data_IF_970498702394
#
_entry.id   IF_970498702394
#
_cell.length_a   1.000
_cell.length_b   1.000
_cell.length_c   1.000
_cell.angle_alpha   90.00
_cell.angle_beta   90.00
_cell.angle_gamma   90.00
#
_symmetry.space_group_name_H-M   'P 1'
#
loop_
_entity.id
_entity.type
_entity.pdbx_description
1 polymer ?
#
# COMPACT_ATOMS: atom_id res chain seq x y z
N UNK A 1 -12.67 -5.49 11.50
CA UNK A 1 -11.73 -6.70 11.48
C UNK A 1 -11.87 -8.01 11.83
N UNK A 2 -11.51 -8.53 11.05
CA UNK A 2 -12.13 -10.35 10.91
C UNK A 2 -11.15 -11.03 11.10
N UNK A 3 -10.99 -12.11 11.34
CA UNK A 3 -10.01 -13.32 10.85
C UNK A 3 -10.48 -14.39 10.70
N UNK A 4 -9.59 -14.79 9.29
CA UNK A 4 -9.74 -16.06 8.85
C UNK A 4 -9.42 -17.47 9.31
N UNK A 5 -9.90 -18.29 10.41
CA UNK A 5 -9.53 -19.69 11.05
C UNK A 5 -8.89 -20.33 9.92
N UNK A 6 -8.48 -20.18 9.11
CA UNK A 6 -7.86 -21.10 7.85
C UNK A 6 -6.71 -20.61 7.13
N UNK A 7 -5.83 -21.36 6.38
CA UNK A 7 -4.71 -20.70 5.64
C UNK A 7 -5.30 -19.64 4.17
N UNK A 8 -5.47 -18.81 4.04
CA UNK A 8 -6.18 -17.54 3.25
C UNK A 8 -4.99 -17.41 2.31
N UNK A 9 -5.39 -16.58 1.14
CA UNK A 9 -4.61 -15.66 0.76
C UNK A 9 -3.96 -14.45 0.77
N UNK A 10 -4.23 -13.92 1.88
CA UNK A 10 -3.77 -13.09 2.91
C UNK A 10 -2.23 -14.24 3.55
N UNK A 11 -2.23 -15.36 4.13
CA UNK A 11 -1.51 -16.04 4.93
C UNK A 11 -0.17 -16.67 3.53
N UNK A 12 -0.60 -16.77 2.12
CA UNK A 12 0.03 -16.74 0.99
C UNK A 12 1.13 -15.67 0.70
N UNK A 13 0.25 -14.56 0.81
CA UNK A 13 1.08 -13.08 0.25
C UNK A 13 2.19 -13.11 1.51
N UNK A 14 1.75 -13.38 2.94
CA UNK A 14 2.58 -13.21 4.25
C UNK A 14 3.87 -14.40 3.92
N UNK A 15 4.06 -15.36 3.44
CA UNK A 15 4.87 -16.20 3.14
C UNK A 15 5.59 -16.17 2.02
N UNK A 16 5.38 -15.34 1.05
CA UNK A 16 5.71 -14.85 0.31
C UNK A 16 6.73 -13.18 0.70
N UNK A 17 6.20 -12.68 1.16
CA UNK A 17 6.65 -11.29 1.78
C UNK A 17 8.21 -11.90 2.12
N UNK A 18 7.77 -12.53 3.60
CA UNK A 18 8.69 -12.70 4.38
C UNK A 18 9.61 -13.54 4.24
N UNK A 19 9.60 -14.96 3.22
CA UNK A 19 10.30 -16.16 3.07
C UNK A 19 9.44 -17.33 4.13
N UNK A 20 8.52 -17.34 5.07
CA UNK A 20 8.13 -18.07 6.52
C UNK A 20 7.17 -19.04 5.38
N UNK A 21 7.42 -20.01 5.45
CA UNK A 21 6.45 -21.08 4.77
C UNK A 21 5.14 -21.17 5.66
N UNK A 22 4.11 -20.48 5.63
CA UNK A 22 3.08 -20.70 6.71
C UNK A 22 2.17 -21.76 6.64
N UNK A 23 1.86 -21.68 5.22
CA UNK A 23 1.22 -23.31 5.01
C UNK A 23 2.15 -24.55 5.39
N UNK A 24 2.83 -24.67 4.95
CA UNK A 24 4.03 -26.13 6.10
C UNK A 24 4.40 -26.35 6.93
N UNK A 25 4.20 -25.02 7.78
CA UNK A 25 4.58 -24.88 9.00
C UNK A 25 3.12 -25.40 9.91
N UNK A 26 2.01 -24.97 9.39
CA UNK A 26 0.60 -25.01 9.68
C UNK A 26 0.44 -26.37 9.73
N UNK A 27 1.13 -27.31 8.35
CA UNK A 27 0.68 -28.48 8.07
C UNK A 27 1.30 -29.53 9.35
N UNK A 28 2.77 -29.25 9.58
CA UNK A 28 3.42 -30.10 10.60
C UNK A 28 2.80 -29.89 11.85
N UNK A 29 2.08 -28.54 12.32
CA UNK A 29 1.26 -28.08 13.22
C UNK A 29 0.15 -29.06 13.48
N UNK A 30 -0.52 -29.32 12.59
CA UNK A 30 -2.06 -29.95 12.18
C UNK A 30 -1.19 -31.64 12.94
N UNK A 31 -0.39 -32.17 12.32
CA UNK A 31 -0.22 -33.41 12.54
C UNK A 31 0.97 -33.67 14.11
N UNK A 32 0.76 -32.88 14.79
CA UNK A 32 1.67 -32.84 15.93
C UNK A 32 2.42 -32.31 16.21
N UNK A 33 3.34 -31.33 15.54
CA UNK A 33 4.22 -30.73 15.48
C UNK A 33 4.56 -29.90 16.39
N UNK A 34 5.41 -29.37 17.59
CA UNK A 34 5.47 -28.04 18.38
C UNK A 34 6.77 -27.09 17.40
N UNK A 35 6.47 -25.77 17.45
CA UNK A 35 6.99 -24.83 16.55
C UNK A 35 8.61 -24.97 17.08
N UNK A 36 8.85 -25.51 18.16
CA UNK A 36 10.16 -25.64 18.32
C UNK A 36 10.77 -27.00 17.96
N UNK A 37 10.25 -27.90 17.19
CA UNK A 37 10.42 -28.80 16.78
C UNK A 37 10.52 -29.27 15.34
N UNK A 38 10.31 -28.00 14.54
CA UNK A 38 9.61 -27.64 13.31
C UNK A 38 11.29 -26.59 12.71
N UNK A 39 12.10 -27.25 12.05
CA UNK A 39 12.98 -25.93 11.33
C UNK A 39 12.36 -25.19 10.81
N UNK A 40 13.37 -24.00 10.93
CA UNK A 40 12.97 -22.53 10.40
C UNK A 40 13.63 -22.81 8.70
N UNK A 41 12.91 -22.66 7.61
CA UNK A 41 12.85 -22.88 6.30
C UNK A 41 14.51 -21.79 5.79
N UNK A 42 13.48 -20.42 6.75
CA UNK A 42 15.01 -19.74 6.26
C UNK A 42 16.18 -19.58 6.27
N UNK A 43 16.43 -19.76 7.65
CA UNK A 43 17.75 -20.21 8.33
C UNK A 43 18.72 -21.18 8.29
N UNK A 44 17.67 -22.45 8.03
CA UNK A 44 17.90 -23.82 8.33
C UNK A 44 18.82 -24.33 9.25
N UNK A 45 18.28 -23.64 10.50
CA UNK A 45 19.97 -23.41 11.63
C UNK A 45 18.62 -23.18 13.01
N UNK A 46 17.46 -22.80 12.95
CA UNK A 46 16.98 -22.14 13.94
C UNK A 46 15.59 -23.05 14.07
N UNK A 47 14.60 -23.14 15.13
CA UNK A 47 13.01 -23.77 14.92
C UNK A 47 12.29 -22.33 14.46
N UNK A 48 11.27 -22.69 13.90
CA UNK A 48 9.96 -22.19 13.27
C UNK A 48 9.51 -21.02 14.17
N UNK A 49 9.70 -20.82 15.67
CA UNK A 49 9.36 -19.76 16.34
C UNK A 49 9.91 -18.71 16.55
N UNK A 50 11.06 -18.33 15.76
CA UNK A 50 11.50 -17.31 15.77
C UNK A 50 10.91 -16.73 14.73
N UNK A 51 10.43 -15.47 14.60
CA UNK A 51 9.42 -14.33 13.78
C UNK A 51 10.56 -13.73 12.52
N UNK A 52 10.23 -13.53 11.87
CA UNK A 52 11.14 -13.13 10.17
C UNK A 52 12.13 -11.87 10.53
N UNK A 53 12.89 -11.78 10.63
CA UNK A 53 13.81 -10.12 10.49
C UNK A 53 13.83 -9.45 9.20
N UNK A 54 13.01 -8.55 8.66
CA UNK A 54 12.83 -7.96 7.22
C UNK A 54 13.31 -6.54 7.09
N UNK A 55 14.33 -5.99 6.53
CA UNK A 55 14.97 -4.92 5.95
C UNK A 55 14.25 -4.20 4.74
N UNK A 56 13.52 -4.60 4.52
CA UNK A 56 12.44 -3.95 3.30
C UNK A 56 11.22 -4.39 3.77
N UNK A 57 10.61 -2.56 2.87
CA UNK A 57 8.97 -2.65 3.28
C UNK A 57 8.14 -3.71 1.97
N UNK A 58 6.94 -3.79 2.63
CA UNK A 58 5.91 -4.69 1.55
C UNK A 58 4.67 -3.90 1.49
N UNK A 59 4.46 -3.25 0.44
CA UNK A 59 3.03 -2.64 0.14
C UNK A 59 2.46 -3.64 -0.53
N UNK A 60 1.13 -4.18 -0.07
CA UNK A 60 -0.33 -4.67 -0.36
C UNK A 60 -1.18 -3.81 -0.58
N UNK A 61 -1.38 -3.77 -2.31
CA UNK A 61 -2.41 -2.79 -2.98
C UNK A 61 -3.89 -3.39 -3.08
N UNK A 62 -5.20 -3.39 -2.82
CA UNK A 62 -6.26 -3.39 -3.34
C UNK A 62 -6.31 -3.06 -4.63
N UNK A 63 -7.25 -3.59 -6.28
CA UNK A 63 -7.96 -3.71 -6.79
C UNK A 63 -9.21 -3.91 -6.96
N UNK A 64 -9.90 -2.84 -6.88
CA UNK A 64 -11.25 -3.42 -7.31
C UNK A 64 -11.86 -3.28 -8.62
N UNK A 65 -12.41 -4.32 -9.19
CA UNK A 65 -12.64 -4.31 -10.45
C UNK A 65 -14.20 -3.15 -11.20
N UNK A 66 -14.14 -2.23 -10.92
CA UNK A 66 -15.25 -0.99 -10.92
C UNK A 66 -15.47 -0.91 -12.06
N UNK A 67 -14.14 -0.90 -12.88
CA UNK A 67 -13.99 -0.55 -14.05
C UNK A 67 -14.54 -1.84 -15.09
N UNK A 68 -14.58 -3.00 -14.65
CA UNK A 68 -15.80 -3.72 -15.47
C UNK A 68 -17.19 -4.14 -15.36
N UNK A 69 -17.21 -3.56 -14.02
CA UNK A 69 -18.87 -3.42 -13.17
C UNK A 69 -18.98 -2.15 -13.02
N UNK A 70 -19.68 -1.51 -14.05
CA UNK A 70 -19.77 0.05 -14.25
C UNK A 70 -21.54 0.26 -13.36
N UNK A 71 -21.99 -0.84 -13.19
CA UNK A 71 -23.25 -0.18 -12.50
C UNK A 71 -23.35 -0.95 -11.13
N UNK A 72 -21.99 -1.19 -10.44
CA UNK A 72 -21.50 -1.99 -8.80
C UNK A 72 -21.51 -0.80 -7.99
N UNK A 73 -21.71 -0.54 -6.72
CA UNK A 73 -21.88 0.65 -6.13
C UNK A 73 -20.53 0.36 -5.44
N UNK A 74 -19.69 1.47 -5.88
CA UNK A 74 -18.20 1.88 -5.82
C UNK A 74 -17.95 2.06 -3.98
N UNK A 75 -18.88 2.40 -3.43
CA UNK A 75 -18.44 2.85 -1.94
C UNK A 75 -18.40 1.17 -1.49
N UNK A 76 -17.10 1.56 -0.43
CA UNK A 76 -16.66 0.63 0.20
C UNK A 76 -16.88 0.59 2.12
N UNK A 77 -17.50 -0.59 2.34
CA UNK A 77 -18.06 -1.06 3.61
C UNK A 77 -17.48 -2.13 4.21
N UNK A 78 -18.52 -2.74 5.13
CA UNK A 78 -18.08 -3.87 5.61
C UNK A 78 -18.44 -4.84 4.97
N UNK A 79 -19.05 -4.88 4.03
CA UNK A 79 -19.87 -5.80 2.83
C UNK A 79 -18.14 -6.46 2.04
N UNK A 80 -18.06 -8.07 2.44
CA UNK A 80 -17.41 -8.43 1.05
C UNK A 80 -17.36 -8.01 -0.32
N UNK A 81 -16.46 -7.69 -0.86
CA UNK A 81 -16.30 -7.16 -2.29
C UNK A 81 -15.28 -8.16 -3.13
N UNK A 82 -15.02 -8.77 -4.22
CA UNK A 82 -14.42 -8.60 -5.43
C UNK A 82 -13.00 -7.98 -5.08
N UNK A 83 -11.93 -8.29 -5.21
CA UNK A 83 -10.68 -7.30 -5.46
C UNK A 83 -9.62 -8.74 -6.06
N UNK A 84 -9.21 -7.48 -6.57
CA UNK A 84 -7.95 -8.00 -7.39
C UNK A 84 -7.03 -7.60 -5.89
N UNK A 85 -5.63 -7.66 -6.30
CA UNK A 85 -4.18 -7.02 -5.18
C UNK A 85 -3.10 -7.28 -5.80
N UNK A 86 -2.21 -6.98 -5.50
CA UNK A 86 -0.50 -6.44 -6.20
C UNK A 86 0.07 -6.49 -4.54
N UNK A 87 1.50 -7.09 -4.72
CA UNK A 87 2.21 -6.55 -3.99
C UNK A 87 3.33 -6.49 -4.20
N UNK A 88 4.06 -5.41 -3.67
CA UNK A 88 5.71 -4.85 -4.26
C UNK A 88 6.35 -4.58 -2.61
N UNK A 89 7.81 -4.52 -2.96
CA UNK A 89 8.57 -4.51 -2.32
C UNK A 89 9.73 -3.77 -2.72
N UNK A 90 10.05 -2.94 -1.61
CA UNK A 90 11.08 -1.59 -1.55
C UNK A 90 11.53 -1.02 -0.40
N UNK A 91 12.79 -0.54 -0.70
CA UNK A 91 13.67 -0.53 0.15
C UNK A 91 13.02 1.25 1.23
N UNK A 92 12.16 1.68 0.96
CA UNK A 92 11.44 2.46 1.09
C UNK A 92 9.86 2.19 1.26
N UNK A 93 8.63 3.08 2.02
CA UNK A 93 7.33 2.86 1.65
C UNK A 93 7.09 3.79 0.37
N UNK A 94 7.34 4.87 0.41
CA UNK A 94 7.47 5.50 -0.87
C UNK A 94 7.68 4.59 -2.14
N UNK A 95 8.99 3.89 -2.41
CA UNK A 95 9.31 3.22 -3.44
C UNK A 95 8.29 2.07 -3.41
N UNK A 96 7.94 1.32 -2.32
CA UNK A 96 7.04 0.50 -2.59
C UNK A 96 5.66 0.59 -3.30
N UNK A 97 5.42 1.92 -2.55
CA UNK A 97 3.81 2.45 -2.67
C UNK A 97 3.92 2.49 -4.00
N UNK A 98 4.65 3.69 -5.15
CA UNK A 98 4.60 3.89 -6.48
C UNK A 98 4.84 2.85 -7.10
N UNK A 99 5.80 1.67 -6.70
CA UNK A 99 5.80 0.49 -7.25
C UNK A 99 4.82 -0.18 -7.59
N UNK A 100 3.94 -0.07 -6.02
CA UNK A 100 2.48 -1.14 -6.39
C UNK A 100 1.42 -0.26 -7.49
N UNK A 101 1.10 1.43 -7.04
CA UNK A 101 0.48 1.74 -7.74
C UNK A 101 0.86 1.30 -9.76
N UNK A 102 1.57 1.80 -9.87
CA UNK A 102 2.18 1.37 -11.11
C UNK A 102 1.94 -0.28 -11.91
N UNK A 103 1.77 -1.02 -10.89
CA UNK A 103 1.27 -2.59 -11.21
C UNK A 103 0.16 -2.61 -10.83
N UNK A 104 -0.75 -1.93 -10.47
CA UNK A 104 -2.20 -1.71 -10.41
C UNK A 104 -2.92 -2.17 -11.78
N UNK A 105 -2.47 -1.65 -12.28
CA UNK A 105 -3.10 -1.68 -13.99
C UNK A 105 -4.12 -0.70 -14.29
N UNK A 106 -3.80 0.57 -13.88
CA UNK A 106 -4.97 1.98 -13.63
C UNK A 106 -4.36 2.36 -15.18
N UNK A 107 -3.27 2.01 -15.66
CA UNK A 107 -2.58 3.20 -16.70
C UNK A 107 -1.89 4.69 -15.96
N UNK A 108 -1.73 4.19 -14.22
CA UNK A 108 -1.08 5.78 -13.45
C UNK A 108 0.20 4.96 -13.50
N UNK A 109 1.13 5.93 -13.31
CA UNK A 109 2.67 5.45 -12.90
C UNK A 109 2.76 6.16 -11.59
N UNK A 110 2.28 7.41 -11.10
CA UNK A 110 1.93 7.77 -9.97
C UNK A 110 1.03 8.06 -8.99
N UNK A 111 0.97 8.78 -8.23
CA UNK A 111 -0.41 8.61 -7.32
C UNK A 111 -1.74 10.07 -7.24
N UNK A 112 -0.97 10.92 -8.90
CA UNK A 112 -1.40 11.74 -9.11
C UNK A 112 -2.69 11.27 -10.47
N UNK A 113 -4.18 11.19 -9.97
CA UNK A 113 -5.55 10.85 -10.51
C UNK A 113 -5.83 12.07 -11.38
N UNK A 114 -5.92 12.85 -12.71
CA UNK A 114 -6.40 13.35 -13.12
C UNK A 114 -7.89 14.20 -12.77
N UNK A 115 -8.88 12.77 -12.55
CA UNK A 115 -10.41 13.67 -11.76
C UNK A 115 -10.11 14.57 -10.50
N UNK A 116 -9.18 14.13 -9.71
CA UNK A 116 -9.01 15.11 -8.55
C UNK A 116 -8.68 16.22 -9.13
N UNK A 117 -7.39 16.30 -10.10
CA UNK A 117 -6.64 17.68 -10.22
C UNK A 117 -7.76 18.49 -10.87
N UNK A 118 -9.26 18.69 -11.12
CA UNK A 118 -9.66 19.15 -11.88
C UNK A 118 -11.02 19.50 -11.01
N UNK A 119 -10.80 19.23 -9.78
CA UNK A 119 -11.69 19.75 -8.57
C UNK A 119 -10.89 21.15 -7.89
N UNK A 120 -11.96 21.41 -7.16
CA UNK A 120 -11.92 22.49 -6.25
C UNK A 120 -11.30 22.17 -4.66
N UNK A 121 -10.72 22.92 -4.14
CA UNK A 121 -10.12 22.55 -2.26
C UNK A 121 -11.46 21.72 -1.99
N UNK A 122 -12.61 22.78 -1.53
CA UNK A 122 -13.47 22.35 -1.28
C UNK A 122 -14.34 21.03 -1.76
N UNK A 123 -14.82 20.55 -2.89
CA UNK A 123 -14.87 19.22 -3.53
C UNK A 123 -13.79 18.07 -3.04
N UNK A 124 -12.73 18.20 -2.83
CA UNK A 124 -11.20 17.61 -2.30
C UNK A 124 -11.72 17.40 -1.26
N UNK A 125 -12.19 18.32 -0.18
CA UNK A 125 -11.88 17.52 1.49
C UNK A 125 -13.80 17.01 1.39
N UNK A 126 -14.75 17.50 0.70
CA UNK A 126 -15.64 16.82 0.66
C UNK A 126 -15.67 15.32 0.64
N UNK A 127 -14.66 15.39 -1.07
CA UNK A 127 -14.38 13.38 -1.35
C UNK A 127 -13.32 13.02 -0.36
N UNK A 128 -13.02 13.65 0.47
CA UNK A 128 -12.34 12.44 1.40
C UNK A 128 -13.24 11.70 2.90
N UNK A 129 -14.21 12.29 2.62
CA UNK A 129 -15.26 12.00 3.08
C UNK A 129 -15.77 10.69 2.72
N UNK A 130 -15.53 10.48 1.47
CA UNK A 130 -16.45 8.89 0.69
C UNK A 130 -14.88 8.27 0.68
N UNK A 131 -16.02 6.79 0.88
CA UNK A 131 -15.16 5.69 1.41
C UNK A 131 -14.84 5.07 -0.02
N UNK A 132 -14.11 4.94 -1.19
CA UNK A 132 -14.16 4.18 -2.24
C UNK A 132 -12.95 3.85 -2.18
N UNK A 133 -12.81 3.27 -4.01
CA UNK A 133 -11.04 2.65 -3.95
C UNK A 133 -10.48 3.93 -4.80
N UNK A 134 -10.51 4.98 -5.05
CA UNK A 134 -9.94 6.22 -5.14
C UNK A 134 -9.16 7.20 -3.80
N UNK A 135 -9.41 6.60 -2.90
CA UNK A 135 -9.57 7.80 -1.79
C UNK A 135 -7.91 8.09 -1.51
N UNK A 136 -7.00 6.90 -1.81
CA UNK A 136 -5.81 7.27 -1.73
C UNK A 136 -5.84 8.62 -2.57
N UNK A 137 -5.35 8.63 -3.89
CA UNK A 137 -5.25 9.30 -5.20
C UNK A 137 -6.11 10.70 -4.43
N UNK A 138 -7.28 10.65 -3.89
CA UNK A 138 -7.58 11.44 -3.39
C UNK A 138 -7.31 12.50 -2.36
N UNK A 139 -6.44 11.66 -1.11
CA UNK A 139 -5.59 12.64 0.17
C UNK A 139 -4.17 12.82 -0.33
N UNK A 140 -3.73 12.44 -1.24
CA UNK A 140 -2.79 12.47 -1.99
C UNK A 140 -2.59 14.05 -2.90
N UNK A 141 -4.11 13.93 -3.52
CA UNK A 141 -4.18 15.76 -4.08
C UNK A 141 -4.18 16.47 -2.52
N UNK A 142 -5.08 16.06 -2.21
CA UNK A 142 -5.15 16.96 -0.77
C UNK A 142 -3.89 17.44 -0.20
N UNK A 143 -2.86 16.75 0.05
CA UNK A 143 -1.43 17.00 0.53
C UNK A 143 -0.86 17.69 -0.46
N UNK A 144 -1.02 17.43 -1.99
CA UNK A 144 -0.23 17.93 -2.66
C UNK A 144 -0.81 19.75 -3.05
N UNK A 145 -2.00 20.09 -2.31
CA UNK A 145 -2.30 21.04 -2.42
C UNK A 145 -2.26 22.09 -1.12
N UNK A 146 -1.48 21.29 -0.33
CA UNK A 146 -1.34 21.91 1.44
C UNK A 146 -2.68 21.96 2.05
N UNK A 147 -3.33 21.13 1.92
CA UNK A 147 -4.41 20.69 3.19
C UNK A 147 -3.75 20.11 4.06
N UNK A 148 -3.66 20.42 5.58
CA UNK A 148 -3.29 20.06 6.81
C UNK A 148 -3.20 18.54 7.29
N UNK A 149 -2.46 17.98 7.70
CA UNK A 149 -2.39 16.55 7.95
C UNK A 149 -3.45 16.84 9.00
N UNK A 150 -3.80 17.96 9.84
CA UNK A 150 -4.92 17.58 11.59
C UNK A 150 -6.26 17.28 10.53
N UNK A 151 -6.43 18.04 9.34
CA UNK A 151 -8.00 18.05 8.56
C UNK A 151 -8.52 16.73 7.61
N UNK A 152 -6.77 16.11 7.36
CA UNK A 152 -7.39 14.82 6.65
C UNK A 152 -7.29 13.77 7.72
N UNK A 153 -6.58 13.37 8.72
CA UNK A 153 -6.54 12.77 9.86
C UNK A 153 -8.11 12.77 10.24
N UNK A 154 -8.32 14.40 10.61
CA UNK A 154 -9.53 13.66 11.29
C UNK A 154 -10.88 13.52 10.43
N UNK A 155 -10.97 13.55 9.16
CA UNK A 155 -11.65 13.25 8.04
C UNK A 155 -11.69 11.39 7.81
N UNK A 156 -10.50 11.22 7.83
CA UNK A 156 -9.85 9.93 7.24
C UNK A 156 -9.91 8.61 8.23
N UNK A 157 -8.85 9.10 9.59
CA UNK A 157 -8.71 8.30 10.45
C UNK A 157 -7.38 8.02 10.05
N UNK A 158 -6.92 8.30 8.88
CA UNK A 158 -5.77 7.46 7.99
C UNK A 158 -4.37 8.05 9.19
N UNK A 159 -3.43 6.93 9.63
CA UNK A 159 -2.46 7.50 10.46
C UNK A 159 -1.30 8.86 10.10
N UNK A 160 -0.94 9.34 10.76
CA UNK A 160 0.13 10.53 10.83
C UNK A 160 1.53 9.93 9.48
N UNK A 161 1.31 8.82 10.26
CA UNK A 161 2.86 8.22 9.24
C UNK A 161 2.67 7.70 7.82
N UNK A 162 1.61 7.76 7.45
CA UNK A 162 1.08 7.51 6.22
C UNK A 162 1.01 8.84 5.36
N UNK A 163 0.48 9.62 6.17
CA UNK A 163 0.54 10.89 5.40
C UNK A 163 1.66 11.77 5.34
N UNK A 164 2.84 11.60 6.37
CA UNK A 164 4.14 11.86 6.60
C UNK A 164 4.41 11.77 4.65
N UNK A 165 4.80 10.59 4.47
CA UNK A 165 5.01 9.76 3.53
C UNK A 165 4.34 10.15 1.69
N UNK A 166 3.26 10.07 2.14
CA UNK A 166 2.46 10.57 0.79
C UNK A 166 2.80 12.35 0.85
N UNK A 167 3.10 13.13 2.04
CA UNK A 167 3.34 14.33 1.71
C UNK A 167 4.63 14.40 0.94
N UNK A 168 6.04 13.78 1.48
CA UNK A 168 7.20 13.49 1.24
C UNK A 168 7.01 13.18 -0.35
N UNK A 169 6.15 12.61 -0.81
CA UNK A 169 6.44 11.72 -2.11
C UNK A 169 5.97 13.46 -2.95
N UNK A 170 4.87 13.92 -2.45
CA UNK A 170 4.22 15.43 -2.87
C UNK A 170 5.07 16.06 -3.04
N UNK A 171 5.99 16.58 -2.12
CA UNK A 171 6.99 17.42 -1.80
C UNK A 171 8.12 17.12 -3.25
N UNK A 172 8.56 16.28 -2.88
CA UNK A 172 10.08 15.51 -4.27
C UNK A 172 8.83 16.55 -5.36
N UNK A 173 7.66 15.69 -5.95
CA UNK A 173 7.06 16.07 -7.36
C UNK A 173 7.01 17.08 -7.43
N UNK A 174 6.34 18.67 -6.09
CA UNK A 174 6.45 19.53 -6.58
C UNK A 174 8.09 20.40 -6.94
N UNK A 175 8.80 20.00 -6.54
CA UNK A 175 10.48 20.18 -5.84
C UNK A 175 11.16 20.19 -7.41
N UNK A 176 10.62 18.81 -8.21
CA UNK A 176 11.30 18.14 -9.34
C UNK A 176 10.24 18.74 -10.69
N UNK A 177 8.69 19.44 -10.34
CA UNK A 177 8.33 20.36 -11.78
C UNK A 177 8.61 21.93 -11.14
N UNK A 178 9.22 22.18 -10.35
CA UNK A 178 10.06 23.83 -10.48
C UNK A 178 11.78 23.75 -11.06
N UNK A 179 12.06 22.49 -11.41
CA UNK A 179 13.61 22.38 -12.15
C UNK A 179 13.44 23.00 -13.25
N UNK A 180 13.89 23.90 -13.66
CA UNK A 180 14.39 24.39 -14.79
C UNK A 180 15.37 24.13 -15.75
N UNK A 181 15.31 22.81 -16.65
CA UNK A 181 16.32 22.42 -17.27
C UNK A 181 17.02 21.23 -17.14
N UNK A 182 18.15 20.57 -17.51
CA UNK A 182 18.22 19.47 -17.21
C UNK A 182 18.49 18.99 -15.76
N UNK A 183 17.82 17.99 -14.87
CA UNK A 183 18.15 17.69 -13.69
C UNK A 183 19.50 16.98 -13.31
N UNK A 184 20.23 17.81 -11.94
CA UNK A 184 21.32 17.44 -11.48
C UNK A 184 21.52 15.85 -10.92
N UNK A 185 22.81 15.14 -11.02
CA UNK A 185 22.76 14.45 -10.39
C UNK A 185 22.35 13.78 -9.12
N UNK A 186 22.17 14.66 -8.37
CA UNK A 186 21.70 14.82 -7.06
C UNK A 186 20.14 14.04 -7.08
N UNK A 187 19.40 15.34 -8.00
CA UNK A 187 18.21 15.41 -8.51
C UNK A 187 17.37 14.19 -8.82
N UNK A 188 18.33 13.49 -9.53
CA UNK A 188 17.82 12.56 -10.66
C UNK A 188 18.25 11.36 -9.03
N UNK A 189 19.15 11.17 -8.42
CA UNK A 189 19.56 9.71 -7.25
C UNK A 189 17.90 10.01 -6.52
N UNK A 190 17.88 10.85 -6.47
CA UNK A 190 16.71 11.71 -4.96
C UNK A 190 15.29 11.09 -5.59
N UNK A 191 15.47 11.33 -6.95
CA UNK A 191 13.99 10.92 -7.76
C UNK A 191 13.92 9.49 -7.81
N UNK A 192 14.78 8.99 -8.16
CA UNK A 192 15.27 7.50 -8.36
C UNK A 192 14.95 6.51 -7.32
N UNK A 193 15.10 7.19 -5.64
CA UNK A 193 14.83 6.46 -4.41
C UNK A 193 13.88 5.62 -3.89
#
# INVERSE_FOLDING_TARGET
IEVNPRVSRSSALASKATGYPIAKVATKIAIGYTLDEITNDVTGKTCACFEPALDYIVVKYPKWPFDKFVYADKSLGTQMMATGEVMSIGNSFEAAMMKAVSSIELGMDTLTHKPFEELTDDEIVAHLHVQDAERVFCVYEALKRGIDHETIWKITKIDWWFLDKMQHLADLVRGLAQCTGVLCLEQYQTAKK
#
